data_IF_821332305496
#
_entry.id   IF_821332305496
#
_cell.length_a   1.000
_cell.length_b   1.000
_cell.length_c   1.000
_cell.angle_alpha   90.00
_cell.angle_beta   90.00
_cell.angle_gamma   90.00
#
_symmetry.space_group_name_H-M   'P 1'
#
loop_
_entity.id
_entity.type
_entity.pdbx_description
1 polymer ?
#
# COMPACT_ATOMS: atom_id res chain seq x y z
N UNK A 1 -12.69 30.87 27.16
CA UNK A 1 -12.30 29.62 27.62
C UNK A 1 -12.00 28.75 25.91
N UNK A 2 -11.46 29.00 24.72
CA UNK A 2 -11.25 28.51 23.77
C UNK A 2 -11.22 26.44 23.61
N UNK A 3 -11.85 25.81 23.29
CA UNK A 3 -11.62 24.31 23.84
C UNK A 3 -11.44 24.41 22.53
N UNK A 4 -10.15 23.92 22.08
CA UNK A 4 -9.70 23.51 21.00
C UNK A 4 -10.21 22.58 20.28
N UNK A 5 -10.44 23.39 18.80
CA UNK A 5 -11.01 22.36 17.72
C UNK A 5 -9.71 21.62 17.66
N UNK A 6 -9.10 20.64 18.12
CA UNK A 6 -7.97 19.88 17.20
C UNK A 6 -8.69 18.45 17.78
N UNK A 7 -9.67 17.89 17.17
CA UNK A 7 -9.90 17.05 16.75
C UNK A 7 -10.14 17.00 15.26
N UNK A 8 -8.71 17.36 14.77
CA UNK A 8 -8.20 17.59 13.39
C UNK A 8 -7.76 15.78 12.75
N UNK A 9 -9.13 15.42 12.15
CA UNK A 9 -8.96 14.38 11.09
C UNK A 9 -8.32 13.30 11.46
N UNK A 10 -9.08 12.48 12.50
CA UNK A 10 -8.83 11.05 12.14
C UNK A 10 -9.83 10.58 11.25
N UNK A 11 -9.61 10.73 9.96
CA UNK A 11 -10.16 10.29 8.73
C UNK A 11 -9.73 8.60 9.07
N UNK A 12 -11.08 7.91 9.05
CA UNK A 12 -11.20 6.53 9.41
C UNK A 12 -10.70 5.72 8.05
N UNK A 13 -8.94 6.07 8.22
CA UNK A 13 -8.37 5.06 7.51
C UNK A 13 -8.99 3.63 7.39
N UNK A 14 -10.06 3.26 6.80
CA UNK A 14 -10.63 1.66 6.56
C UNK A 14 -9.05 0.91 6.29
N UNK A 15 -8.63 0.28 7.38
CA UNK A 15 -7.58 -0.44 7.26
C UNK A 15 -8.30 -1.91 7.03
N UNK A 16 -7.59 -2.52 5.83
CA UNK A 16 -7.88 -3.93 5.14
C UNK A 16 -6.79 -4.65 5.75
N UNK A 17 -7.05 -6.22 6.21
CA UNK A 17 -6.05 -7.04 6.74
C UNK A 17 -6.07 -8.16 5.54
N UNK A 18 -4.74 -8.23 5.22
CA UNK A 18 -4.50 -9.29 4.17
C UNK A 18 -3.63 -10.45 5.17
N UNK A 19 -4.11 -11.55 4.37
CA UNK A 19 -3.91 -12.88 4.83
C UNK A 19 -2.92 -13.13 4.04
N UNK A 20 -1.56 -13.46 4.37
CA UNK A 20 -0.71 -14.13 3.39
C UNK A 20 -0.10 -15.49 4.04
N UNK A 21 0.81 -16.51 3.06
CA UNK A 21 1.34 -17.49 3.78
C UNK A 21 3.01 -16.90 3.98
N UNK A 22 3.81 -17.59 5.02
CA UNK A 22 4.96 -17.48 5.60
C UNK A 22 5.85 -17.27 4.51
N UNK A 23 5.84 -18.02 3.44
CA UNK A 23 6.95 -17.86 2.26
C UNK A 23 6.90 -16.17 1.76
N UNK A 24 5.75 -15.67 1.77
CA UNK A 24 5.45 -14.54 0.90
C UNK A 24 5.80 -13.26 2.14
N UNK A 25 5.47 -13.96 3.51
CA UNK A 25 5.90 -12.93 4.04
C UNK A 25 7.24 -12.89 4.23
N UNK A 26 7.83 -13.59 4.24
CA UNK A 26 9.53 -13.79 4.56
C UNK A 26 10.28 -13.08 3.36
N UNK A 27 9.47 -13.53 2.04
CA UNK A 27 9.69 -12.32 0.86
C UNK A 27 9.66 -11.02 0.85
N UNK A 28 8.75 -10.49 1.33
CA UNK A 28 8.26 -9.43 1.90
C UNK A 28 9.08 -8.36 2.40
N UNK A 29 9.84 -9.64 3.83
CA UNK A 29 9.91 -8.68 4.68
C UNK A 29 11.58 -8.70 4.20
N UNK A 30 12.27 -9.42 3.28
CA UNK A 30 13.80 -9.43 2.83
C UNK A 30 13.76 -8.55 1.91
N UNK A 31 12.59 -7.81 1.30
CA UNK A 31 12.74 -6.51 -0.21
C UNK A 31 11.88 -5.43 0.44
N UNK A 32 11.84 -5.29 1.64
CA UNK A 32 11.65 -3.94 2.46
C UNK A 32 13.01 -3.51 2.28
N UNK A 33 12.91 -1.93 1.98
CA UNK A 33 13.89 -1.20 2.93
C UNK A 33 13.89 -1.06 3.98
N UNK A 34 15.20 -0.41 5.02
CA UNK A 34 15.58 -0.01 6.43
C UNK A 34 14.15 0.38 6.81
N UNK A 35 13.25 -0.05 7.52
CA UNK A 35 12.41 0.80 8.37
C UNK A 35 11.07 1.15 7.45
N UNK A 36 10.86 0.51 6.25
CA UNK A 36 9.84 0.52 5.28
C UNK A 36 8.50 -0.13 6.10
N UNK A 37 7.51 -0.29 6.09
CA UNK A 37 6.06 -0.92 6.41
C UNK A 37 5.74 -2.12 5.14
N UNK A 38 4.92 -3.18 5.72
CA UNK A 38 4.64 -3.79 4.78
C UNK A 38 3.97 -3.24 3.90
N UNK A 39 3.14 -2.47 4.03
CA UNK A 39 1.66 -1.21 3.20
C UNK A 39 2.69 -0.48 2.42
N UNK A 40 3.76 -0.09 3.10
CA UNK A 40 4.93 1.08 2.09
C UNK A 40 5.05 0.12 0.77
N UNK A 41 5.84 -0.94 1.37
CA UNK A 41 5.91 -1.54 0.12
C UNK A 41 5.27 -2.15 -1.04
N UNK A 42 4.19 -2.53 -0.60
CA UNK A 42 2.77 -3.23 -1.16
C UNK A 42 2.11 -2.16 -1.92
N UNK A 43 2.18 -0.48 -1.47
CA UNK A 43 1.76 0.47 -2.21
C UNK A 43 3.31 1.15 -2.95
N UNK A 44 3.98 0.47 -3.23
CA UNK A 44 5.22 0.70 -4.18
C UNK A 44 5.18 -0.24 -5.16
N UNK A 45 5.23 -1.34 -4.73
CA UNK A 45 4.82 -2.26 -5.49
C UNK A 45 3.63 -2.02 -6.82
N UNK A 46 2.58 -1.70 -6.41
CA UNK A 46 1.46 -1.27 -6.75
C UNK A 46 1.96 0.00 -7.84
N UNK A 47 2.29 0.89 -7.56
CA UNK A 47 3.03 2.31 -8.14
C UNK A 47 4.08 1.75 -9.27
N UNK A 48 4.63 0.81 -9.14
CA UNK A 48 5.56 0.29 -10.00
C UNK A 48 4.59 -0.46 -10.97
N UNK A 49 3.74 -0.96 -11.03
CA UNK A 49 2.29 -1.86 -11.78
C UNK A 49 1.71 -0.63 -12.67
N UNK A 50 1.41 0.54 -11.82
CA UNK A 50 0.56 1.79 -12.36
C UNK A 50 1.47 2.38 -13.54
N UNK A 51 2.77 2.83 -12.76
CA UNK A 51 3.36 3.65 -13.95
C UNK A 51 3.97 3.01 -15.12
N UNK A 52 4.52 1.68 -14.76
CA UNK A 52 5.02 0.94 -15.99
C UNK A 52 4.07 0.55 -16.61
N UNK A 53 2.56 0.17 -16.41
CA UNK A 53 1.34 -0.45 -17.20
C UNK A 53 0.69 0.78 -17.49
N UNK A 54 0.92 1.74 -18.28
CA UNK A 54 -0.10 2.06 -19.75
C UNK A 54 0.41 1.44 -20.39
N UNK A 55 1.06 -0.01 -20.23
CA UNK A 55 1.23 -1.54 -21.27
C UNK A 55 0.21 -2.39 -21.17
N UNK A 56 -0.65 -1.94 -19.49
CA UNK A 56 -1.79 -3.09 -19.56
C UNK A 56 -3.58 -2.95 -20.00
N UNK A 57 -3.51 -1.88 -21.02
CA UNK A 57 -4.39 -1.19 -21.92
C UNK A 57 -4.64 -1.75 -22.89
N UNK A 58 -3.69 -2.14 -23.93
CA UNK A 58 -3.73 -3.26 -25.10
C UNK A 58 -3.38 -4.18 -25.36
N UNK A 59 -4.59 -5.02 -24.59
CA UNK A 59 -4.34 -6.46 -24.44
C UNK A 59 -5.94 -6.76 -24.36
N UNK A 60 -6.79 -6.31 -23.92
CA UNK A 60 -7.87 -6.98 -23.76
C UNK A 60 -9.11 -5.89 -24.65
N UNK A 61 -8.69 -5.81 -26.11
CA UNK A 61 -9.74 -5.48 -27.23
C UNK A 61 -9.59 -6.48 -27.82
N UNK A 62 -11.01 -6.98 -27.73
CA UNK A 62 -11.61 -7.97 -29.23
C UNK A 62 -10.82 -9.42 -29.08
#
# INVERSE_FOLDING_TARGET
>A
MMAGADSAVEVLRMTHTLEIGDDLKERIESHRDEGQSPEEFVAELVAMYETEGTFLQEGYSE
#
